data_IF_928478164947
#
_entry.id   IF_928478164947
#
_cell.length_a   1.000
_cell.length_b   1.000
_cell.length_c   1.000
_cell.angle_alpha   90.00
_cell.angle_beta   90.00
_cell.angle_gamma   90.00
#
_symmetry.space_group_name_H-M   'P 1'
#
loop_
_entity.id
_entity.type
_entity.pdbx_description
1 polymer ?
#
# COMPACT_ATOMS: atom_id res chain seq x y z
N UNK A 1 4.82 -14.00 -1.65
CA UNK A 1 5.98 -14.83 -0.79
C UNK A 1 5.40 -14.63 0.50
N UNK A 2 5.87 -15.85 1.28
CA UNK A 2 5.58 -16.25 2.79
C UNK A 2 6.80 -14.87 3.27
N UNK A 3 6.39 -14.22 4.66
CA UNK A 3 7.76 -13.67 5.70
C UNK A 3 8.35 -14.30 5.74
N UNK A 4 8.16 -15.77 5.88
CA UNK A 4 9.46 -16.76 6.53
C UNK A 4 10.47 -16.23 5.52
N UNK A 5 9.80 -16.78 3.77
CA UNK A 5 10.90 -17.27 2.84
C UNK A 5 11.71 -15.84 2.71
N UNK A 6 11.01 -14.61 2.81
CA UNK A 6 11.51 -13.66 2.63
C UNK A 6 12.88 -12.82 3.45
N UNK A 7 12.08 -13.45 4.73
CA UNK A 7 13.32 -13.55 6.18
C UNK A 7 14.95 -14.33 5.99
N UNK A 8 14.52 -15.41 5.00
CA UNK A 8 15.87 -16.27 4.81
C UNK A 8 16.46 -15.50 3.91
N UNK A 9 16.55 -15.54 2.82
CA UNK A 9 17.27 -14.65 1.41
C UNK A 9 17.13 -13.27 1.53
N UNK A 10 16.46 -12.63 2.92
CA UNK A 10 17.12 -11.55 3.30
C UNK A 10 17.97 -11.73 4.72
N UNK A 11 18.38 -12.35 5.23
CA UNK A 11 19.16 -12.95 6.13
C UNK A 11 20.56 -13.41 5.84
N UNK A 12 20.35 -14.87 4.62
CA UNK A 12 21.29 -15.51 3.99
C UNK A 12 22.46 -14.27 2.98
N UNK A 13 22.12 -12.89 2.97
CA UNK A 13 22.93 -12.25 1.99
C UNK A 13 22.51 -12.56 0.51
N UNK A 14 21.05 -12.81 0.51
CA UNK A 14 20.95 -13.83 -1.18
C UNK A 14 20.76 -12.25 -2.07
N UNK A 15 20.82 -12.25 -3.43
CA UNK A 15 19.61 -10.88 -4.13
C UNK A 15 18.44 -11.18 -3.65
N UNK A 16 17.72 -9.74 -3.84
CA UNK A 16 16.42 -9.85 -3.78
C UNK A 16 15.85 -10.61 -4.76
N UNK A 17 14.73 -11.48 -4.49
CA UNK A 17 14.07 -12.27 -5.27
C UNK A 17 13.19 -11.72 -6.55
N UNK A 18 13.80 -11.89 -7.84
CA UNK A 18 12.78 -11.27 -8.89
C UNK A 18 11.07 -11.76 -8.55
N UNK A 19 10.21 -10.62 -8.87
CA UNK A 19 9.12 -10.49 -8.81
C UNK A 19 8.20 -10.51 -7.69
N UNK A 20 8.88 -9.78 -6.79
CA UNK A 20 8.67 -9.58 -5.30
C UNK A 20 7.46 -7.76 -5.54
N UNK A 21 6.32 -8.62 -4.57
CA UNK A 21 5.04 -7.26 -4.76
C UNK A 21 6.11 -5.91 -4.10
N UNK A 22 5.51 -4.56 -3.89
CA UNK A 22 6.12 -3.58 -3.33
C UNK A 22 6.03 -3.78 -1.46
N UNK A 23 4.85 -4.08 -1.10
CA UNK A 23 5.78 -4.77 0.13
C UNK A 23 6.93 -5.41 0.73
N UNK A 24 6.11 -6.60 -0.31
CA UNK A 24 7.47 -7.69 0.09
C UNK A 24 8.86 -7.52 -0.36
N UNK A 25 9.43 -6.30 -1.42
CA UNK A 25 10.29 -5.80 -1.42
C UNK A 25 11.21 -4.85 -0.40
N UNK A 26 10.06 -4.17 0.26
CA UNK A 26 10.31 -3.56 1.83
C UNK A 26 10.65 -4.06 2.47
N UNK A 27 9.72 -5.38 2.97
CA UNK A 27 9.95 -6.23 3.89
C UNK A 27 11.65 -7.12 3.96
N UNK A 28 11.90 -7.42 2.37
CA UNK A 28 13.06 -7.60 2.30
C UNK A 28 14.13 -6.58 2.94
N UNK A 29 14.13 -5.68 2.55
CA UNK A 29 15.42 -4.60 2.93
C UNK A 29 15.00 -4.17 4.40
N UNK A 30 13.51 -4.46 5.07
CA UNK A 30 13.66 -3.90 6.12
C UNK A 30 14.33 -5.35 7.37
N UNK A 31 14.39 -6.28 6.74
CA UNK A 31 14.78 -7.35 6.78
C UNK A 31 16.59 -7.62 7.29
N UNK A 32 16.91 -7.38 6.13
CA UNK A 32 18.13 -7.32 5.71
C UNK A 32 19.06 -5.80 6.93
N UNK A 33 18.47 -4.80 6.98
CA UNK A 33 18.74 -3.54 7.72
C UNK A 33 18.85 -4.40 9.30
N UNK A 34 18.00 -5.25 9.64
CA UNK A 34 17.61 -5.62 11.04
C UNK A 34 18.91 -6.52 10.93
N UNK A 35 18.92 -7.39 10.46
CA UNK A 35 20.24 -8.33 10.49
C UNK A 35 21.73 -7.93 10.38
N UNK A 36 22.10 -6.66 9.70
CA UNK A 36 22.83 -6.33 10.02
C UNK A 36 23.07 -5.65 11.25
N UNK A 37 21.92 -4.85 11.30
CA UNK A 37 22.36 -3.74 12.86
C UNK A 37 22.43 -4.99 13.61
N UNK A 38 21.83 -5.87 13.76
CA UNK A 38 22.18 -7.41 14.96
C UNK A 38 23.45 -7.72 14.89
N UNK A 39 23.69 -7.84 13.58
CA UNK A 39 25.29 -8.92 13.34
C UNK A 39 26.36 -7.78 13.71
N UNK A 40 26.12 -6.51 13.85
CA UNK A 40 27.36 -5.49 14.13
C UNK A 40 27.00 -5.01 15.01
N UNK A 41 26.29 -5.62 16.43
CA UNK A 41 26.13 -5.42 17.37
C UNK A 41 25.84 -4.12 17.75
N UNK A 42 24.96 -3.69 17.11
CA UNK A 42 24.01 -2.18 17.46
C UNK A 42 22.89 -2.25 18.26
N UNK A 43 22.23 -3.70 17.98
CA UNK A 43 21.14 -3.68 18.49
C UNK A 43 20.85 -5.06 19.59
N UNK A 44 20.79 -5.24 20.28
CA UNK A 44 20.42 -6.71 20.79
C UNK A 44 19.50 -7.54 20.47
N UNK A 45 19.33 -8.73 20.84
CA UNK A 45 18.87 -10.04 20.67
C UNK A 45 16.84 -10.00 20.63
N UNK A 46 17.07 -9.01 21.68
CA UNK A 46 15.38 -8.54 22.30
C UNK A 46 14.89 -7.70 21.11
N UNK A 47 15.82 -6.25 21.49
CA UNK A 47 15.11 -5.56 20.48
C UNK A 47 14.86 -5.69 18.82
N UNK A 48 15.76 -6.42 18.26
CA UNK A 48 15.63 -7.21 16.99
C UNK A 48 14.44 -8.22 17.10
N UNK A 49 14.05 -8.86 18.11
CA UNK A 49 12.69 -9.50 17.74
C UNK A 49 11.50 -9.00 18.28
N UNK A 50 11.27 -7.59 18.44
CA UNK A 50 10.44 -6.83 18.95
C UNK A 50 10.06 -5.95 17.87
N UNK A 51 11.60 -5.70 16.67
CA UNK A 51 11.55 -4.64 15.93
C UNK A 51 10.81 -5.93 14.87
N UNK A 52 11.27 -7.10 14.52
CA UNK A 52 10.96 -8.36 13.41
C UNK A 52 9.54 -8.46 13.59
N UNK A 53 8.90 -8.00 14.79
CA UNK A 53 7.42 -8.93 14.37
C UNK A 53 6.46 -7.35 14.19
N UNK A 54 7.24 -5.83 14.47
CA UNK A 54 6.44 -5.23 14.16
C UNK A 54 6.88 -4.92 12.78
N UNK A 55 7.68 -5.39 11.65
CA UNK A 55 8.20 -5.02 10.44
C UNK A 55 6.84 -6.48 10.05
N UNK A 56 6.92 -7.57 10.74
CA UNK A 56 5.78 -8.53 9.78
C UNK A 56 4.41 -7.84 10.12
N UNK A 57 3.99 -7.31 11.40
CA UNK A 57 2.65 -6.57 11.19
C UNK A 57 2.57 -5.50 9.85
N UNK A 58 3.78 -4.52 10.17
CA UNK A 58 3.52 -3.85 8.95
C UNK A 58 2.98 -4.09 7.57
N UNK A 59 4.09 -5.25 7.04
CA UNK A 59 3.65 -6.08 6.04
C UNK A 59 2.56 -6.37 5.78
N UNK A 60 1.84 -6.92 6.84
CA UNK A 60 0.08 -7.63 6.62
C UNK A 60 -0.05 -6.38 6.21
N UNK A 61 -0.71 -5.26 6.89
CA UNK A 61 -1.52 -4.03 6.77
C UNK A 61 -0.64 -3.21 5.25
N UNK A 62 0.73 -3.50 4.86
CA UNK A 62 1.30 -2.91 3.47
C UNK A 62 0.60 -3.74 2.41
N UNK A 63 0.20 -5.60 2.39
CA UNK A 63 -0.26 -6.51 1.39
C UNK A 63 -1.32 -5.75 1.38
N UNK A 64 -2.43 -5.72 2.64
CA UNK A 64 -3.36 -5.51 2.46
C UNK A 64 -4.34 -4.09 1.48
N UNK A 65 -3.19 -2.90 2.43
CA UNK A 65 -3.73 -1.60 1.15
C UNK A 65 -3.33 -2.27 -0.34
N UNK A 66 -2.49 -3.24 -0.59
CA UNK A 66 -1.82 -3.04 -2.02
C UNK A 66 -3.03 -3.69 -2.62
N UNK A 67 -3.57 -4.71 -1.64
CA UNK A 67 -4.63 -5.44 -2.29
C UNK A 67 -5.81 -4.63 -2.51
N UNK A 68 -6.25 -3.64 -1.40
CA UNK A 68 -7.46 -2.78 -1.65
C UNK A 68 -7.24 -1.59 -2.86
N UNK A 69 -5.79 -1.37 -3.50
CA UNK A 69 -5.69 -0.61 -3.73
C UNK A 69 -6.15 -1.21 -5.70
N UNK A 70 -5.07 -2.17 -5.46
CA UNK A 70 -5.52 -3.10 -6.88
C UNK A 70 -7.15 -2.85 -7.25
N UNK A 71 -7.90 -3.61 -6.06
CA UNK A 71 -9.05 -3.83 -6.31
C UNK A 71 -9.66 -2.42 -6.65
N UNK A 72 -9.18 -1.63 -6.37
CA UNK A 72 -10.02 -0.11 -6.63
C UNK A 72 -10.02 0.47 -7.86
N UNK A 73 -8.51 0.08 -7.87
CA UNK A 73 -8.28 0.70 -9.52
C UNK A 73 -9.18 -0.01 -10.38
N UNK A 74 -9.66 -1.52 -10.51
CA UNK A 74 -9.84 -2.69 -11.37
C UNK A 74 -11.36 -1.74 -11.24
N UNK A 75 -11.96 -2.04 -10.06
CA UNK A 75 -13.50 -1.31 -10.38
C UNK A 75 -13.69 0.00 -11.10
N UNK A 76 -12.54 0.97 -10.64
CA UNK A 76 -12.61 2.47 -11.38
C UNK A 76 -12.39 2.22 -12.95
N UNK A 77 -11.29 1.28 -13.53
CA UNK A 77 -11.61 1.00 -14.65
C UNK A 77 -12.56 0.47 -15.50
N UNK A 78 -13.39 -0.32 -14.49
CA UNK A 78 -14.52 -1.06 -15.38
C UNK A 78 -15.99 0.25 -14.94
N UNK A 79 -15.72 0.72 -14.07
CA UNK A 79 -16.82 1.75 -14.11
C UNK A 79 -16.38 3.28 -15.49
N UNK A 80 -15.32 3.96 -15.82
CA UNK A 80 -14.77 4.56 -16.71
C UNK A 80 -15.61 4.25 -17.79
N UNK A 81 -15.44 2.19 -18.23
CA UNK A 81 -16.20 1.72 -19.57
C UNK A 81 -17.58 2.33 -19.38
N UNK A 82 -18.42 2.97 -18.66
CA UNK A 82 -19.52 3.14 -18.62
C UNK A 82 -20.02 4.48 -18.26
N UNK A 83 -18.77 5.23 -18.05
CA UNK A 83 -19.06 6.64 -18.15
C UNK A 83 -19.32 7.30 -19.37
N UNK A 84 -19.10 7.16 -20.76
CA UNK A 84 -19.44 7.91 -21.91
C UNK A 84 -21.20 7.13 -22.07
N UNK A 85 -21.54 5.68 -21.91
CA UNK A 85 -22.59 5.65 -22.16
C UNK A 85 -23.96 6.30 -21.21
N UNK A 86 -23.65 6.70 -19.71
CA UNK A 86 -24.04 7.18 -18.62
C UNK A 86 -24.36 8.42 -18.74
N UNK A 87 -23.24 9.38 -19.14
CA UNK A 87 -22.81 11.05 -19.97
C UNK A 87 -23.98 10.92 -21.06
N UNK A 88 -23.88 10.31 -21.78
CA UNK A 88 -24.61 10.46 -23.51
C UNK A 88 -26.40 10.38 -22.93
N UNK A 89 -26.22 9.80 -22.05
CA UNK A 89 -27.71 9.48 -21.49
C UNK A 89 -28.75 10.59 -20.78
N UNK A 90 -30.18 10.49 -20.66
CA UNK A 90 -31.15 11.97 -20.29
C UNK A 90 -31.25 11.62 -18.57
N UNK A 91 -31.12 10.63 -17.96
CA UNK A 91 -31.05 10.45 -16.25
C UNK A 91 -30.34 11.37 -15.79
N UNK A 92 -30.52 12.88 -15.33
CA UNK A 92 -29.50 13.62 -14.85
C UNK A 92 -29.04 12.79 -12.96
N UNK A 93 -29.82 12.06 -12.43
CA UNK A 93 -29.29 11.80 -11.22
C UNK A 93 -28.54 10.64 -11.31
N UNK A 94 -28.21 9.77 -12.78
CA UNK A 94 -27.45 8.40 -12.86
C UNK A 94 -25.76 9.23 -13.75
N UNK A 95 -26.04 10.47 -14.16
CA UNK A 95 -24.58 11.70 -14.22
C UNK A 95 -24.18 12.08 -13.01
N UNK A 96 -25.09 12.50 -12.29
CA UNK A 96 -24.49 13.44 -11.08
C UNK A 96 -23.56 11.85 -10.15
N UNK A 97 -24.41 10.35 -10.08
CA UNK A 97 -23.63 9.57 -9.37
C UNK A 97 -22.77 9.06 -10.03
N UNK A 98 -22.52 9.20 -11.34
CA UNK A 98 -21.40 8.50 -12.10
C UNK A 98 -20.19 9.30 -12.03
N UNK A 99 -20.69 10.79 -11.93
CA UNK A 99 -19.26 12.18 -11.52
C UNK A 99 -18.94 11.76 -10.29
N UNK A 100 -19.80 11.46 -8.92
CA UNK A 100 -19.50 11.03 -7.74
C UNK A 100 -18.52 9.96 -7.34
N UNK A 101 -19.11 8.91 -8.14
CA UNK A 101 -18.21 7.67 -7.91
C UNK A 101 -16.58 7.47 -9.08
N UNK A 102 -16.46 8.10 -9.72
CA UNK A 102 -15.70 8.40 -10.19
C UNK A 102 -14.50 9.55 -10.16
N UNK A 103 -15.34 10.17 -8.98
CA UNK A 103 -14.23 11.26 -8.29
C UNK A 103 -13.68 12.48 -8.74
N UNK A 104 -15.09 12.81 -10.18
CA UNK A 104 -14.92 13.77 -11.00
C UNK A 104 -15.69 15.39 -10.40
N UNK A 105 -16.50 14.90 -9.37
CA UNK A 105 -17.08 15.32 -8.25
C UNK A 105 -17.18 14.85 -6.93
N UNK A 106 -16.76 15.88 -5.70
CA UNK A 106 -16.25 15.71 -4.44
C UNK A 106 -17.83 16.21 -4.02
N UNK A 107 -18.28 15.29 -2.99
CA UNK A 107 -19.52 15.68 -2.31
C UNK A 107 -18.78 16.21 -0.74
N UNK A 108 -19.05 17.44 -0.86
CA UNK A 108 -18.42 18.83 0.20
C UNK A 108 -19.06 18.79 0.99
N UNK A 109 -20.07 18.13 1.15
CA UNK A 109 -21.34 17.83 2.45
C UNK A 109 -20.95 16.73 3.28
N UNK A 110 -20.32 15.96 2.75
CA UNK A 110 -19.61 14.72 3.69
C UNK A 110 -18.48 15.15 4.56
N UNK A 111 -18.27 15.45 5.69
CA UNK A 111 -17.09 16.02 6.62
C UNK A 111 -15.73 15.05 6.29
N UNK A 112 -15.98 13.21 5.89
CA UNK A 112 -14.57 12.55 5.38
C UNK A 112 -13.89 13.01 4.51
N UNK A 113 -14.19 13.85 3.87
CA UNK A 113 -13.68 14.83 2.30
C UNK A 113 -12.33 15.28 2.61
N UNK A 114 -12.23 15.49 4.03
CA UNK A 114 -10.81 16.48 4.45
C UNK A 114 -9.47 15.66 5.08
N UNK A 115 -9.17 14.89 4.31
CA UNK A 115 -8.01 13.96 4.02
C UNK A 115 -7.10 14.93 3.66
N UNK A 116 -6.99 15.89 4.57
CA UNK A 116 -5.70 16.27 3.36
C UNK A 116 -4.31 16.00 4.01
N UNK A 117 -4.11 15.64 2.48
CA UNK A 117 -2.25 14.84 2.16
C UNK A 117 -1.54 16.42 2.39
N UNK A 118 -1.39 16.58 3.62
CA UNK A 118 -0.38 17.73 4.13
C UNK A 118 0.59 16.73 5.41
N UNK A 119 1.55 17.03 5.02
CA UNK A 119 3.07 16.40 5.52
C UNK A 119 3.35 15.34 5.36
N UNK A 120 3.95 15.27 4.16
CA UNK A 120 4.91 14.11 3.36
C UNK A 120 5.72 14.91 2.52
N UNK A 121 6.67 15.87 3.33
CA UNK A 121 7.24 16.89 2.59
C UNK A 121 8.18 18.29 3.22
N UNK A 122 8.97 17.97 4.22
CA UNK A 122 10.25 18.54 4.87
C UNK A 122 10.59 17.59 6.03
N UNK A 123 12.05 16.71 5.29
CA UNK A 123 12.97 17.13 5.82
C UNK A 123 14.25 16.14 5.32
N UNK A 124 14.64 17.42 4.28
CA UNK A 124 15.82 16.63 3.91
C UNK A 124 16.75 18.18 4.15
#
# INVERSE_FOLDING_TARGET
MEPLSIERHAMHGDPMPEGLTQPEQLLFQSFRCLYIAYHAGKIDREQAQIEKKALIARFMDNQRWEQIYRNTCDIRVKLAGYSKEVEDGTCDRCKKLMRIFDGRQIDRSNPRTEVTITEVGNNA
#
